data_IF_203450935588
#
_entry.id   IF_203450935588
#
_cell.length_a   1.000
_cell.length_b   1.000
_cell.length_c   1.000
_cell.angle_alpha   90.00
_cell.angle_beta   90.00
_cell.angle_gamma   90.00
#
_symmetry.space_group_name_H-M   'P 1'
#
loop_
_entity.id
_entity.type
_entity.pdbx_description
1 polymer ?
#
# COMPACT_ATOMS: atom_id res chain seq x y z
N UNK A 1 -5.42 -14.39 23.03
CA UNK A 1 -4.47 -13.50 22.15
C UNK A 1 -5.89 -13.81 20.74
N UNK A 2 -6.28 -12.03 20.19
CA UNK A 2 -7.11 -11.94 19.26
C UNK A 2 -6.75 -12.72 18.06
N UNK A 3 -7.14 -13.77 17.24
CA UNK A 3 -6.79 -13.72 15.30
C UNK A 3 -6.20 -12.68 14.80
N UNK A 4 -6.74 -11.27 15.06
CA UNK A 4 -6.56 -10.18 14.73
C UNK A 4 -4.63 -9.96 14.43
N UNK A 5 -4.15 -10.07 15.34
CA UNK A 5 -2.50 -9.83 15.68
C UNK A 5 -2.25 -10.96 15.02
N UNK A 6 -2.45 -11.81 13.89
CA UNK A 6 -2.21 -12.54 13.61
C UNK A 6 -2.30 -12.59 11.85
N UNK A 7 -3.30 -11.64 11.53
CA UNK A 7 -3.58 -11.40 10.22
C UNK A 7 -2.20 -10.80 9.42
N UNK A 8 -1.86 -11.25 8.44
CA UNK A 8 -0.81 -10.42 7.16
C UNK A 8 -1.57 -10.47 6.08
N UNK A 9 -0.99 -9.30 5.94
CA UNK A 9 -1.18 -8.81 4.71
C UNK A 9 0.36 -8.62 3.86
N UNK A 10 -0.61 -9.34 1.99
CA UNK A 10 1.11 -9.67 1.14
C UNK A 10 1.09 -8.73 0.36
N UNK A 11 2.20 -7.76 0.67
CA UNK A 11 2.25 -7.15 -0.54
C UNK A 11 2.89 -7.30 -1.70
N UNK A 12 2.98 -6.58 -2.94
CA UNK A 12 3.76 -7.25 -4.10
C UNK A 12 4.18 -5.96 -5.35
N UNK A 13 4.98 -5.78 -5.64
CA UNK A 13 5.42 -5.03 -6.64
C UNK A 13 6.32 -5.56 -7.45
N UNK A 14 6.07 -5.45 -8.66
CA UNK A 14 6.26 -5.91 -10.13
C UNK A 14 6.36 -4.69 -11.08
N UNK A 15 7.56 -4.28 -11.70
CA UNK A 15 7.47 -3.70 -13.44
C UNK A 15 7.45 -3.83 -14.37
N UNK A 16 7.26 -5.18 -14.49
CA UNK A 16 6.76 -5.91 -15.73
C UNK A 16 7.95 -6.40 -16.22
N UNK A 17 9.55 -6.44 -15.46
CA UNK A 17 10.77 -6.81 -15.73
C UNK A 17 10.57 -8.25 -15.08
N UNK A 18 11.29 -9.40 -15.50
CA UNK A 18 11.15 -10.84 -15.10
C UNK A 18 12.16 -10.54 -14.22
N UNK A 19 11.84 -10.95 -12.64
CA UNK A 19 12.70 -10.81 -11.99
C UNK A 19 13.19 -9.42 -11.08
N UNK A 20 12.18 -8.51 -11.25
CA UNK A 20 12.06 -7.27 -10.70
C UNK A 20 10.86 -7.38 -10.07
N UNK A 21 10.63 -7.76 -8.92
CA UNK A 21 9.85 -8.10 -8.23
C UNK A 21 10.23 -7.75 -6.42
N UNK A 22 9.44 -7.07 -5.74
CA UNK A 22 9.36 -7.09 -4.24
C UNK A 22 7.90 -7.75 -3.63
N UNK A 23 8.31 -8.24 -2.69
CA UNK A 23 7.21 -9.27 -1.87
C UNK A 23 7.84 -9.03 -0.58
N UNK A 24 6.33 -8.65 -0.02
CA UNK A 24 6.93 -8.50 1.91
C UNK A 24 5.28 -8.72 2.70
N UNK A 25 5.54 -9.38 3.50
CA UNK A 25 4.38 -9.69 4.41
C UNK A 25 4.62 -8.89 5.33
N UNK A 26 3.19 -7.83 5.78
CA UNK A 26 3.60 -7.43 6.63
C UNK A 26 1.99 -7.77 7.86
N UNK A 27 1.84 -7.41 8.86
CA UNK A 27 1.04 -7.54 9.83
C UNK A 27 0.06 -6.60 9.59
N UNK A 28 -1.35 -6.62 9.81
CA UNK A 28 -2.15 -5.55 9.59
C UNK A 28 -2.50 -4.54 11.19
N UNK A 29 -2.11 -5.31 12.53
CA UNK A 29 -2.21 -5.19 13.39
C UNK A 29 -1.38 -3.68 13.93
N UNK A 30 -0.10 -3.50 12.75
CA UNK A 30 0.93 -2.56 12.85
C UNK A 30 0.67 -1.46 12.21
N UNK A 31 -1.17 -1.27 11.38
CA UNK A 31 -1.38 -0.18 10.79
C UNK A 31 -2.91 -0.13 11.59
N UNK A 32 -3.81 -0.81 11.82
CA UNK A 32 -4.91 -0.89 12.30
C UNK A 32 -5.01 -1.40 13.65
N UNK A 33 -6.28 -0.44 14.31
CA UNK A 33 -6.28 -1.47 15.97
C UNK A 33 -7.58 -2.67 15.31
N UNK A 34 -7.51 -3.55 15.96
CA UNK A 34 -9.00 -4.78 15.41
C UNK A 34 -10.04 -3.99 15.78
N UNK A 35 -10.31 -3.28 16.81
CA UNK A 35 -11.81 -2.55 16.73
C UNK A 35 -11.81 -1.63 16.07
N UNK A 36 -10.82 -0.58 15.01
CA UNK A 36 -10.97 -0.05 14.10
C UNK A 36 -11.53 -0.68 12.80
N UNK A 37 -11.10 -1.92 12.59
CA UNK A 37 -11.18 -3.07 11.48
C UNK A 37 -12.20 -3.51 11.25
N UNK A 38 -13.01 -3.74 12.64
CA UNK A 38 -14.36 -4.16 12.65
C UNK A 38 -14.92 -3.46 12.22
N UNK A 39 -14.83 -1.76 12.25
CA UNK A 39 -15.77 -0.54 11.87
C UNK A 39 -16.21 -0.58 10.46
N UNK A 40 -15.38 -0.66 9.77
CA UNK A 40 -14.86 -0.57 8.29
C UNK A 40 -15.91 -2.32 7.55
N UNK A 41 -16.52 -1.44 6.50
CA UNK A 41 -17.04 -2.34 5.67
C UNK A 41 -16.09 -2.95 4.81
N UNK A 42 -16.56 -3.89 3.61
CA UNK A 42 -15.81 -3.92 2.33
C UNK A 42 -15.33 -3.50 1.66
N UNK A 43 -15.64 -2.18 1.03
CA UNK A 43 -15.08 -1.54 0.48
C UNK A 43 -14.44 -0.48 1.32
N UNK A 44 -14.62 -0.03 2.38
CA UNK A 44 -13.81 1.05 3.01
C UNK A 44 -12.62 0.45 3.84
N UNK A 45 -12.35 -1.14 4.22
CA UNK A 45 -11.27 -2.03 4.17
C UNK A 45 -10.74 -2.26 2.66
N UNK A 46 -10.88 -2.70 2.03
CA UNK A 46 -10.23 -2.32 0.13
C UNK A 46 -9.24 -1.15 0.51
N UNK A 47 -9.99 -0.15 0.43
CA UNK A 47 -9.81 1.15 0.44
C UNK A 47 -8.27 1.60 1.66
N UNK A 48 -8.79 1.28 2.68
CA UNK A 48 -7.53 1.32 3.58
C UNK A 48 -6.21 0.24 3.45
N UNK A 49 -6.35 -0.92 2.41
CA UNK A 49 -5.14 -1.85 2.24
C UNK A 49 -4.58 -0.86 1.11
N UNK A 50 -5.33 -0.06 0.42
CA UNK A 50 -4.43 0.66 -1.27
C UNK A 50 -4.13 1.85 -0.68
N UNK A 51 -4.77 2.71 0.11
CA UNK A 51 -4.36 3.72 0.04
C UNK A 51 -3.33 4.07 1.52
N UNK A 52 -3.16 3.47 2.74
CA UNK A 52 -2.86 3.57 3.69
C UNK A 52 -1.53 2.37 4.17
N UNK A 53 -1.78 1.37 3.24
CA UNK A 53 -0.56 0.09 3.41
C UNK A 53 0.23 -0.08 1.98
N UNK A 54 -0.48 -0.14 1.14
CA UNK A 54 0.12 -0.50 -0.35
C UNK A 54 0.68 0.38 -0.65
N UNK A 55 -0.21 1.86 -0.99
CA UNK A 55 0.64 3.45 -1.98
C UNK A 55 2.09 3.51 -0.67
N UNK A 56 1.76 3.96 0.57
CA UNK A 56 2.85 4.08 1.19
C UNK A 56 4.54 3.14 1.51
N UNK A 57 3.90 1.83 1.47
CA UNK A 57 4.92 0.80 0.80
C UNK A 57 5.65 0.84 -0.43
N UNK A 58 4.98 1.10 -1.75
CA UNK A 58 4.93 1.64 -2.70
C UNK A 58 5.57 2.75 -2.66
N UNK A 59 5.59 3.56 -2.25
CA UNK A 59 7.10 5.07 -2.18
C UNK A 59 8.12 4.69 -1.85
N UNK A 60 8.61 3.70 -1.01
CA UNK A 60 9.23 3.19 -1.14
C UNK A 60 10.36 2.67 -2.07
N UNK A 61 10.09 2.38 -3.19
CA UNK A 61 10.52 1.72 -4.00
C UNK A 61 10.43 2.48 -5.62
N UNK A 62 9.11 3.18 -5.74
CA UNK A 62 8.96 3.87 -6.81
C UNK A 62 9.95 5.20 -6.44
N UNK A 63 10.31 5.47 -7.50
CA UNK A 63 10.99 7.16 -7.81
C UNK A 63 9.63 7.95 -8.83
N UNK A 64 9.06 8.79 -8.35
CA UNK A 64 8.23 9.18 -9.02
C UNK A 64 8.61 11.14 -9.56
N UNK A 65 8.03 11.56 -10.39
CA UNK A 65 8.28 12.95 -10.39
C UNK A 65 7.20 13.17 -12.01
N UNK A 66 6.22 14.32 -11.35
CA UNK A 66 5.76 14.96 -11.82
C UNK A 66 6.14 16.58 -12.00
N UNK A 67 5.97 16.86 -13.13
CA UNK A 67 6.05 18.40 -13.59
C UNK A 67 5.57 19.16 -14.67
N UNK A 68 4.89 20.31 -14.59
CA UNK A 68 4.29 21.48 -15.61
C UNK A 68 5.58 21.91 -16.40
N UNK A 69 5.03 22.09 -17.81
CA UNK A 69 5.96 22.62 -18.84
C UNK A 69 5.31 23.74 -18.94
N UNK A 70 5.72 24.51 -19.71
CA UNK A 70 4.75 25.82 -20.98
C UNK A 70 5.94 25.65 -22.26
N UNK A 71 4.97 26.12 -23.31
CA UNK A 71 5.76 25.68 -24.46
C UNK A 71 6.18 26.95 -25.16
N UNK A 72 5.36 27.89 -23.95
CA UNK A 72 5.22 29.36 -24.88
C UNK A 72 6.44 30.37 -23.97
N UNK A 73 7.75 29.96 -24.50
CA UNK A 73 8.91 31.01 -23.76
C UNK A 73 10.06 30.90 -24.91
N UNK A 74 9.62 31.29 -25.88
CA UNK A 74 10.52 32.09 -27.02
C UNK A 74 10.47 33.70 -27.18
#
# INVERSE_FOLDING_TARGET
MSKFNSIKIKLYLGIGFPGAVHEEDVFLHEYISESEWNKLNATEKEEFLHEEIFREWVSGYLDQSVSIYDEEAE
#
